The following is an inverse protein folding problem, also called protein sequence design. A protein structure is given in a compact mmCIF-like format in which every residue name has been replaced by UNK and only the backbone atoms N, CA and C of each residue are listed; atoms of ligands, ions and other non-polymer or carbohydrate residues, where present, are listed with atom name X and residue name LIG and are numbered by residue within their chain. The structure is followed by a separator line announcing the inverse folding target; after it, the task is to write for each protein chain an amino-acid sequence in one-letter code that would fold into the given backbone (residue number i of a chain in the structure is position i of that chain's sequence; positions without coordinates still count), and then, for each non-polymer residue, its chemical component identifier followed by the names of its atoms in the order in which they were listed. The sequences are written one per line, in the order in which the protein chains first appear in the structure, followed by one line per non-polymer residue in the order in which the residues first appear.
data_IF_178816620459
#
_entry.id   IF_178816620459
#
_cell.length_a   1.000
_cell.length_b   1.000
_cell.length_c   1.000
_cell.angle_alpha   90.00
_cell.angle_beta   90.00
_cell.angle_gamma   90.00
#
_symmetry.space_group_name_H-M   'P 1'
#
loop_
_entity.id
_entity.type
_entity.pdbx_description
1 polymer ?
#
# COMPACT_ATOMS: atom_id res chain seq x y z
N UNK A 1 0.30 -14.40 -30.68
CA UNK A 1 0.06 -15.05 -29.54
C UNK A 1 -0.64 -14.94 -28.50
N UNK A 2 -1.76 -13.59 -29.02
CA UNK A 2 -2.44 -13.31 -27.99
C UNK A 2 -3.89 -13.49 -27.55
N UNK A 3 -4.58 -13.79 -26.77
CA UNK A 3 -5.84 -14.28 -27.00
C UNK A 3 -6.55 -13.23 -26.73
N UNK A 4 -6.51 -12.11 -27.09
CA UNK A 4 -7.05 -10.99 -27.31
C UNK A 4 -6.79 -10.27 -28.40
N UNK A 5 -6.59 -11.03 -29.89
CA UNK A 5 -5.50 -10.16 -30.95
C UNK A 5 -6.46 -8.60 -31.18
N UNK A 6 -7.12 -8.42 -31.26
CA UNK A 6 -7.70 -7.31 -32.15
C UNK A 6 -7.54 -5.69 -30.70
N UNK A 7 -7.65 -6.04 -29.54
CA UNK A 7 -7.95 -5.77 -28.45
C UNK A 7 -6.16 -5.08 -28.10
N UNK A 8 -5.35 -5.78 -28.18
CA UNK A 8 -3.99 -5.86 -28.35
C UNK A 8 -3.47 -4.85 -29.31
N UNK A 9 -4.22 -5.00 -31.06
CA UNK A 9 -3.44 -4.50 -31.96
C UNK A 9 -4.15 -2.67 -31.57
N UNK A 10 -5.15 -2.53 -31.16
CA UNK A 10 -5.65 -1.39 -31.09
C UNK A 10 -5.03 -0.44 -29.72
N UNK A 11 -4.69 -1.23 -28.32
CA UNK A 11 -3.48 -0.46 -27.54
C UNK A 11 -2.66 -0.17 -28.10
N UNK A 12 -2.22 -0.50 -28.97
CA UNK A 12 -0.60 -0.47 -29.54
C UNK A 12 -0.57 0.82 -30.68
N UNK A 13 -1.91 0.61 -31.12
CA UNK A 13 -2.54 1.93 -32.36
C UNK A 13 -2.41 3.23 -31.37
N UNK A 14 -2.79 3.12 -30.15
CA UNK A 14 -3.38 4.34 -29.19
C UNK A 14 -1.98 4.79 -28.92
N UNK A 15 -0.94 3.69 -28.03
CA UNK A 15 0.06 3.75 -27.86
C UNK A 15 1.24 4.50 -28.54
N UNK A 16 1.19 4.21 -29.85
CA UNK A 16 1.55 5.24 -30.98
C UNK A 16 1.48 6.04 -31.28
N UNK A 17 0.10 6.78 -31.32
CA UNK A 17 -0.83 8.14 -31.28
C UNK A 17 -0.47 8.46 -30.16
N UNK A 18 -0.43 8.67 -29.23
CA UNK A 18 -0.04 9.02 -27.80
C UNK A 18 1.22 9.50 -27.75
N UNK A 19 2.42 8.58 -28.57
CA UNK A 19 3.91 9.05 -29.08
C UNK A 19 4.02 9.88 -29.41
N UNK A 20 2.98 10.10 -30.80
CA UNK A 20 3.24 10.52 -31.74
C UNK A 20 2.29 12.42 -31.44
N UNK A 21 1.60 12.42 -30.79
CA UNK A 21 1.04 13.35 -30.27
C UNK A 21 2.13 14.35 -29.46
N UNK A 22 2.34 13.51 -28.31
CA UNK A 22 3.96 14.02 -27.75
C UNK A 22 4.83 14.35 -28.38
N UNK A 23 5.19 14.07 -29.63
CA UNK A 23 6.57 14.64 -30.21
C UNK A 23 6.37 15.55 -30.74
N UNK A 24 4.61 15.93 -31.42
CA UNK A 24 4.15 16.82 -32.41
C UNK A 24 3.89 18.19 -31.22
N UNK A 25 3.99 17.92 -30.09
CA UNK A 25 3.77 18.96 -28.87
C UNK A 25 4.71 19.41 -28.56
N UNK A 26 6.13 18.69 -28.30
CA UNK A 26 7.05 19.10 -27.97
C UNK A 26 7.60 20.01 -29.35
N UNK A 27 7.41 19.66 -30.80
CA UNK A 27 8.00 20.62 -31.69
C UNK A 27 7.31 21.85 -31.73
N UNK A 28 6.12 21.80 -31.58
CA UNK A 28 5.35 22.77 -31.23
C UNK A 28 5.83 24.15 -30.31
N UNK A 29 6.50 23.55 -28.77
CA UNK A 29 7.01 24.61 -28.17
C UNK A 29 8.30 24.75 -28.82
N UNK A 30 9.48 23.67 -29.56
CA UNK A 30 10.98 23.98 -30.22
C UNK A 30 10.26 25.27 -31.02
N UNK A 31 9.35 25.40 -31.64
CA UNK A 31 9.09 26.35 -33.12
C UNK A 31 8.69 27.95 -32.71
N UNK A 32 8.03 27.61 -31.28
CA UNK A 32 7.52 29.03 -30.44
C UNK A 32 8.46 29.36 -29.56
N UNK A 33 9.37 28.73 -28.80
CA UNK A 33 10.37 29.78 -28.01
C UNK A 33 11.68 29.38 -28.47
N UNK A 34 12.07 28.50 -29.26
CA UNK A 34 13.57 28.21 -29.88
C UNK A 34 14.10 27.19 -29.16
N UNK A 35 14.60 26.18 -29.42
CA UNK A 35 15.50 24.79 -29.08
C UNK A 35 16.04 25.28 -27.98
N UNK A 36 16.93 26.13 -27.88
CA UNK A 36 17.87 26.34 -26.54
C UNK A 36 16.91 27.01 -25.46
N UNK A 37 15.80 27.86 -25.78
CA UNK A 37 15.21 28.19 -24.66
C UNK A 37 14.30 26.95 -23.93
N UNK A 38 13.57 25.91 -24.68
CA UNK A 38 13.21 24.78 -24.13
C UNK A 38 14.01 23.82 -23.79
N UNK A 39 15.05 23.88 -23.60
CA UNK A 39 16.04 23.13 -23.26
C UNK A 39 16.56 23.45 -21.63
N UNK A 40 17.00 24.81 -21.99
CA UNK A 40 17.22 25.65 -20.66
C UNK A 40 16.31 25.82 -19.47
N UNK A 41 15.03 25.41 -20.27
CA UNK A 41 13.62 25.32 -19.23
C UNK A 41 13.96 23.70 -18.81
N UNK A 42 13.82 22.81 -19.26
CA UNK A 42 13.92 21.56 -19.12
C UNK A 42 15.26 20.92 -17.98
N UNK A 43 16.71 21.99 -17.95
CA UNK A 43 17.96 22.45 -17.32
C UNK A 43 16.76 23.18 -15.79
N UNK A 44 16.22 23.91 -15.77
CA UNK A 44 15.74 25.08 -14.97
C UNK A 44 14.29 24.07 -14.18
N UNK A 45 13.81 23.73 -14.55
CA UNK A 45 13.26 22.36 -13.81
C UNK A 45 13.71 21.89 -12.63
N UNK A 46 14.49 21.11 -13.02
CA UNK A 46 15.13 19.68 -12.34
C UNK A 46 16.06 20.55 -12.04
N UNK A 47 16.97 21.32 -11.67
CA UNK A 47 17.52 22.28 -10.81
C UNK A 47 16.65 22.65 -9.50
N UNK A 48 15.59 23.67 -10.07
CA UNK A 48 14.23 23.83 -8.99
C UNK A 48 14.06 22.68 -8.13
N UNK A 49 13.67 21.67 -8.86
CA UNK A 49 13.46 20.22 -8.08
C UNK A 49 14.20 19.74 -6.88
N UNK A 50 15.74 19.42 -7.17
CA UNK A 50 16.81 19.58 -6.50
C UNK A 50 16.68 20.18 -5.15
N UNK A 51 16.50 21.72 -5.69
CA UNK A 51 16.70 22.80 -4.31
C UNK A 51 15.26 22.74 -3.91
N UNK A 52 14.12 22.36 -4.35
CA UNK A 52 12.90 22.55 -3.40
C UNK A 52 13.20 21.42 -2.38
N UNK A 53 13.60 19.94 -2.81
CA UNK A 53 13.89 18.95 -2.14
C UNK A 53 14.74 19.04 -1.08
N UNK A 54 15.63 19.48 -1.01
CA UNK A 54 16.94 19.75 -0.63
C UNK A 54 16.35 20.60 0.68
N UNK A 55 15.82 22.01 0.17
CA UNK A 55 15.58 22.40 1.37
C UNK A 55 14.07 22.28 2.24
N UNK A 56 13.04 21.53 1.58
CA UNK A 56 11.75 21.21 2.25
C UNK A 56 11.42 19.84 2.92
N UNK A 57 12.70 19.01 2.77
CA UNK A 57 12.38 17.68 2.69
C UNK A 57 13.93 17.23 3.46
N UNK A 58 14.83 17.25 3.22
CA UNK A 58 16.22 16.93 3.39
C UNK A 58 16.61 17.48 4.82
N UNK A 59 16.16 18.55 4.81
CA UNK A 59 16.22 19.46 5.92
C UNK A 59 15.73 19.35 7.16
N UNK A 60 14.35 18.33 7.09
CA UNK A 60 13.96 18.00 7.94
C UNK A 60 14.06 16.53 8.69
N UNK A 61 15.14 15.53 7.92
CA UNK A 61 15.21 14.15 8.14
C UNK A 61 16.68 14.84 8.65
N UNK A 62 16.91 14.50 10.17
CA UNK A 62 18.13 14.74 11.11
C UNK A 62 19.48 13.61 10.53
N UNK A 63 20.87 14.28 10.78
CA UNK A 63 21.59 13.52 10.33
C UNK A 63 21.99 12.37 10.95
N UNK A 64 22.57 11.29 10.38
CA UNK A 64 21.67 9.80 11.16
C UNK A 64 21.91 8.69 10.39
N UNK A 65 21.73 7.78 11.37
CA UNK A 65 21.57 6.24 10.26
C UNK A 65 20.93 5.30 10.84
N UNK A 66 19.54 4.89 9.94
CA UNK A 66 18.38 4.00 10.75
C UNK A 66 18.24 3.00 10.07
N UNK A 67 17.89 1.67 10.34
CA UNK A 67 17.09 0.61 9.62
C UNK A 67 16.19 0.40 10.11
N UNK A 68 15.38 -0.19 8.64
CA UNK A 68 13.48 -0.89 8.50
C UNK A 68 14.05 -1.82 7.66
N UNK A 69 12.82 -2.96 8.06
CA UNK A 69 12.90 -4.39 6.82
C UNK A 69 10.90 -4.41 6.96
N UNK A 70 10.80 -5.11 5.99
CA UNK A 70 9.16 -4.79 6.20
C UNK A 70 9.33 -6.71 5.10
N UNK A 71 8.12 -7.00 4.93
CA UNK A 71 8.26 -8.47 3.91
C UNK A 71 7.23 -8.47 2.81
N UNK A 72 7.40 -9.59 1.80
CA UNK A 72 6.20 -10.32 1.03
C UNK A 72 5.93 -11.52 1.79
N UNK A 73 4.73 -12.12 2.48
CA UNK A 73 4.30 -13.33 2.90
C UNK A 73 5.03 -14.39 2.22
N UNK A 74 4.78 -14.79 1.64
CA UNK A 74 4.87 -15.51 -0.11
C UNK A 74 5.37 -15.67 -1.15
N UNK A 75 5.90 -15.99 -2.21
CA UNK A 75 6.23 -16.12 -3.79
C UNK A 75 5.18 -16.88 -4.60
N UNK A 76 3.97 -17.77 -4.35
CA UNK A 76 3.53 -18.71 -4.98
C UNK A 76 4.07 -19.69 -5.32
N UNK A 77 4.96 -20.09 -4.84
CA UNK A 77 5.58 -21.44 -5.00
C UNK A 77 6.14 -22.15 -3.93
N UNK A 78 6.84 -21.54 -2.77
CA UNK A 78 7.24 -21.97 -1.86
C UNK A 78 6.12 -22.06 -0.76
N UNK A 79 6.14 -22.55 0.39
CA UNK A 79 5.47 -22.47 1.34
C UNK A 79 5.02 -21.19 1.73
N UNK A 80 4.22 -20.14 2.27
CA UNK A 80 4.46 -19.01 2.94
C UNK A 80 5.55 -18.62 4.24
N UNK A 81 6.23 -17.69 3.84
CA UNK A 81 7.75 -17.25 4.91
C UNK A 81 8.08 -15.71 4.86
N UNK A 82 8.73 -15.11 5.27
CA UNK A 82 9.04 -13.76 5.22
C UNK A 82 9.65 -13.67 3.89
N UNK A 83 10.08 -12.66 2.88
CA UNK A 83 10.66 -12.26 2.26
C UNK A 83 11.06 -11.00 2.48
N UNK A 84 12.32 -10.86 3.18
CA UNK A 84 12.64 -9.52 3.64
C UNK A 84 12.82 -8.46 2.81
N UNK A 85 12.65 -7.69 2.83
CA UNK A 85 12.91 -6.09 2.00
C UNK A 85 13.69 -5.49 2.68
N UNK A 86 15.06 -4.52 2.81
CA UNK A 86 15.71 -3.68 3.64
C UNK A 86 16.07 -2.52 3.29
N UNK A 87 16.14 -1.53 4.26
CA UNK A 87 16.76 -0.48 3.69
C UNK A 87 17.87 0.08 5.01
N UNK A 88 18.47 0.45 5.20
CA UNK A 88 19.68 1.33 5.80
C UNK A 88 19.91 2.49 5.45
N UNK A 89 18.99 3.54 5.89
CA UNK A 89 19.04 4.84 5.80
C UNK A 89 20.31 5.75 6.45
N UNK A 90 21.12 6.44 5.94
CA UNK A 90 21.65 7.34 6.18
C UNK A 90 21.66 8.50 5.70
N UNK A 91 21.74 9.60 5.80
CA UNK A 91 21.58 11.12 5.53
C UNK A 91 22.63 11.63 6.50
N UNK A 92 23.16 12.23 5.36
CA UNK A 92 24.07 13.69 5.57
C UNK A 92 24.22 14.49 4.79
N UNK A 93 24.46 15.74 5.69
CA UNK A 93 24.05 17.69 5.49
C UNK A 93 25.43 17.43 4.55
N UNK A 94 26.66 16.68 4.72
CA UNK A 94 27.67 17.24 3.83
C UNK A 94 27.30 17.65 2.37
N UNK A 95 28.25 18.35 1.60
CA UNK A 95 28.06 18.39 0.44
C UNK A 95 26.99 19.11 -0.33
N UNK A 96 25.84 19.73 0.37
CA UNK A 96 24.61 20.22 0.42
C UNK A 96 23.42 18.85 0.44
N UNK A 97 23.66 17.84 1.49
CA UNK A 97 22.74 17.09 1.98
C UNK A 97 22.28 15.72 0.81
N UNK A 98 22.17 14.71 1.39
CA UNK A 98 21.84 13.47 0.36
C UNK A 98 21.38 12.07 1.58
N UNK A 99 20.56 11.46 0.68
CA UNK A 99 19.90 9.73 1.21
C UNK A 99 20.92 9.22 0.86
N UNK A 100 21.60 7.88 1.56
CA UNK A 100 22.03 6.70 0.97
C UNK A 100 21.00 5.54 1.45
N UNK A 101 20.28 4.70 0.64
CA UNK A 101 19.51 4.22 1.06
C UNK A 101 20.08 2.38 0.62
N UNK A 102 20.80 1.78 1.56
CA UNK A 102 21.21 0.50 1.44
C UNK A 102 20.76 -0.68 1.49
N UNK A 103 20.33 -1.40 0.65
CA UNK A 103 19.76 -2.73 0.24
C UNK A 103 19.78 -3.83 0.56
N UNK A 104 21.12 -3.75 1.35
CA UNK A 104 21.77 -4.82 1.51
C UNK A 104 20.98 -5.60 3.17
N UNK A 105 21.08 -6.70 3.35
CA UNK A 105 19.94 -7.43 4.00
C UNK A 105 18.39 -8.18 3.69
N UNK A 106 18.57 -7.30 2.18
CA UNK A 106 17.28 -7.77 1.19
C UNK A 106 17.34 -9.55 1.57
N UNK A 107 16.52 -10.41 1.22
CA UNK A 107 16.36 -11.95 0.69
C UNK A 107 16.54 -12.11 -0.09
N UNK A 108 17.51 -13.38 -0.30
CA UNK A 108 17.61 -13.77 -1.83
C UNK A 108 16.21 -13.80 -2.84
N UNK A 109 16.86 -13.84 -3.50
CA UNK A 109 15.85 -14.09 -4.92
C UNK A 109 14.50 -15.40 -4.93
N UNK A 110 13.55 -14.95 -5.06
CA UNK A 110 12.37 -15.80 -4.86
C UNK A 110 12.56 -16.81 -6.26
N UNK A 111 11.76 -18.41 -5.99
CA UNK A 111 11.37 -19.16 -6.83
C UNK A 111 10.01 -18.74 -7.41
N UNK A 112 9.55 -18.15 -7.53
CA UNK A 112 8.16 -17.35 -7.68
C UNK A 112 7.72 -16.27 -7.85
N UNK A 113 7.30 -15.49 -8.88
CA UNK A 113 7.25 -14.21 -9.77
C UNK A 113 7.52 -12.60 -8.98
N UNK A 114 7.88 -12.69 -7.85
CA UNK A 114 7.85 -11.90 -6.81
C UNK A 114 9.32 -10.80 -6.89
N UNK A 115 10.10 -11.57 -7.75
CA UNK A 115 11.51 -10.91 -7.96
C UNK A 115 11.34 -9.11 -8.86
N UNK A 116 12.25 -8.16 -8.39
CA UNK A 116 12.60 -6.74 -8.97
C UNK A 116 13.70 -6.63 -9.29
N UNK A 117 13.53 -6.39 -10.61
CA UNK A 117 14.93 -5.69 -11.05
C UNK A 117 15.18 -4.10 -10.66
N UNK A 118 15.55 -4.17 -9.49
CA UNK A 118 15.96 -2.69 -9.02
C UNK A 118 16.93 -2.10 -9.56
N UNK A 119 17.81 -2.54 -9.51
CA UNK A 119 19.19 -2.12 -10.28
C UNK A 119 19.09 -1.62 -11.66
N UNK A 120 18.45 -1.85 -12.52
CA UNK A 120 18.21 -1.28 -13.66
C UNK A 120 18.27 0.13 -13.51
N UNK A 121 19.21 0.56 -14.58
CA UNK A 121 19.88 1.44 -15.39
C UNK A 121 20.37 2.26 -14.25
N UNK A 122 21.06 1.70 -13.44
CA UNK A 122 21.51 2.33 -11.90
C UNK A 122 21.07 2.29 -11.21
N UNK A 123 20.21 1.91 -11.10
CA UNK A 123 18.79 2.47 -10.16
C UNK A 123 18.39 3.46 -9.67
N UNK A 124 18.24 4.71 -10.91
CA UNK A 124 17.87 5.67 -11.14
C UNK A 124 16.20 5.16 -11.51
N UNK A 125 15.74 4.23 -11.86
CA UNK A 125 14.23 3.92 -11.77
C UNK A 125 13.89 3.99 -10.41
N UNK A 126 14.15 3.24 -9.73
CA UNK A 126 14.19 3.08 -8.65
C UNK A 126 14.10 4.32 -7.29
N UNK A 127 14.96 5.37 -8.03
CA UNK A 127 15.04 5.95 -6.91
C UNK A 127 14.11 7.46 -6.96
N UNK A 128 13.55 7.31 -8.41
CA UNK A 128 12.32 8.08 -8.93
C UNK A 128 10.98 7.75 -8.50
N UNK A 129 10.94 6.45 -8.07
CA UNK A 129 9.50 5.80 -7.90
C UNK A 129 9.65 6.24 -6.23
N UNK A 130 10.72 5.63 -5.67
CA UNK A 130 11.01 5.88 -4.06
C UNK A 130 10.54 7.31 -3.56
N UNK A 131 10.94 8.46 -4.23
CA UNK A 131 11.14 10.15 -3.98
C UNK A 131 9.63 10.39 -3.94
N UNK A 132 8.63 10.15 -4.43
CA UNK A 132 7.26 10.34 -3.75
C UNK A 132 6.68 10.33 -2.19
N UNK A 133 7.32 9.15 -1.66
CA UNK A 133 7.31 9.06 -0.03
C UNK A 133 7.67 9.97 0.11
N UNK A 134 8.95 10.93 0.24
CA UNK A 134 9.79 11.60 0.76
C UNK A 134 8.71 13.05 0.66
N UNK A 135 8.03 13.30 -0.24
CA UNK A 135 6.83 14.49 -0.22
C UNK A 135 6.26 14.53 0.85
N UNK A 136 5.95 13.24 1.69
CA UNK A 136 5.10 13.33 3.02
C UNK A 136 5.76 13.88 4.65
N UNK A 137 7.01 14.29 4.00
CA UNK A 137 8.10 14.92 5.17
C UNK A 137 7.78 16.29 4.64
N UNK A 138 7.68 17.07 3.80
CA UNK A 138 6.70 18.77 3.79
C UNK A 138 5.72 19.17 4.85
N UNK A 139 6.25 20.14 4.87
CA UNK A 139 5.44 21.33 6.37
C UNK A 139 4.12 20.77 6.00
N UNK A 140 3.64 20.90 4.88
CA UNK A 140 1.73 21.06 4.85
C UNK A 140 1.68 19.80 3.96
N UNK A 141 0.39 19.52 3.64
CA UNK A 141 0.42 18.53 2.89
C UNK A 141 -0.21 19.35 1.11
N UNK A 142 -0.63 20.82 1.52
CA UNK A 142 -0.42 21.81 0.13
C UNK A 142 1.20 21.55 -0.40
N UNK A 143 2.12 21.95 0.38
CA UNK A 143 3.80 22.38 0.00
C UNK A 143 4.14 20.89 -0.30
N UNK A 144 3.19 19.85 0.00
CA UNK A 144 3.65 18.21 -0.38
C UNK A 144 2.79 17.77 -1.67
N UNK A 145 1.53 18.80 -2.45
CA UNK A 145 1.05 18.82 -3.36
C UNK A 145 2.55 20.13 -4.68
N UNK A 146 2.57 20.80 -3.86
CA UNK A 146 3.41 21.78 -4.68
C UNK A 146 5.00 20.94 -5.57
N UNK A 147 5.59 20.35 -4.52
CA UNK A 147 6.46 19.51 -5.02
C UNK A 147 6.42 18.42 -6.26
N UNK A 148 7.04 18.67 -7.02
CA UNK A 148 7.46 17.60 -8.58
C UNK A 148 8.38 16.50 -8.15
N UNK A 149 8.09 15.21 -8.89
CA UNK A 149 9.11 14.42 -8.76
C UNK A 149 9.72 14.28 -10.37
N UNK A 150 10.19 15.00 -10.39
CA UNK A 150 11.29 14.07 -11.71
C UNK A 150 13.02 14.04 -11.78
N UNK A 151 13.87 14.31 -12.72
CA UNK A 151 15.15 13.88 -12.89
C UNK A 151 15.76 14.53 -11.75
N UNK A 152 15.59 15.67 -11.00
CA UNK A 152 15.99 16.20 -9.74
C UNK A 152 16.01 16.00 -8.68
N UNK A 153 15.53 14.74 -8.49
CA UNK A 153 15.30 14.02 -6.85
C UNK A 153 17.08 13.13 -7.19
N UNK A 154 16.82 12.63 -8.27
CA UNK A 154 18.18 11.53 -8.65
C UNK A 154 19.75 11.91 -7.76
N UNK A 155 20.09 12.97 -8.10
CA UNK A 155 21.19 13.76 -7.13
C UNK A 155 20.98 13.37 -5.39
N UNK A 156 20.40 13.40 -5.30
CA UNK A 156 19.51 13.61 -3.89
C UNK A 156 19.76 11.95 -2.90
N UNK A 157 20.16 11.00 -4.31
CA UNK A 157 19.23 9.70 -3.66
C UNK A 157 20.69 8.96 -4.02
N UNK A 158 21.25 8.30 -2.84
CA UNK A 158 22.42 7.51 -3.17
C UNK A 158 21.98 5.76 -2.67
N UNK A 159 21.60 4.99 -4.50
CA UNK A 159 21.51 3.51 -4.00
C UNK A 159 22.55 3.01 -3.97
N UNK A 160 22.63 1.37 -3.17
CA UNK A 160 23.25 0.69 -2.55
C UNK A 160 22.59 -0.19 -2.70
N UNK A 161 22.86 -1.46 -3.68
CA UNK A 161 22.30 -2.46 -3.92
C UNK A 161 22.94 -3.69 -3.39
N UNK A 162 22.43 -4.67 -3.03
CA UNK A 162 23.16 -5.69 -2.31
C UNK A 162 23.63 -6.75 -3.39
N UNK A 163 24.66 -7.53 -3.56
CA UNK A 163 25.25 -8.63 -4.67
C UNK A 163 24.03 -8.72 -5.20
N UNK A 164 24.28 -9.67 -6.93
CA UNK A 164 23.27 -10.16 -7.44
C UNK A 164 22.50 -11.82 -7.03
N UNK A 165 21.41 -11.94 -7.02
CA UNK A 165 20.77 -13.30 -6.53
C UNK A 165 19.28 -12.87 -5.31
N UNK A 166 19.74 -11.28 -5.87
CA UNK A 166 18.15 -10.94 -4.09
C UNK A 166 17.09 -10.86 -5.05
N UNK A 167 15.92 -10.64 -4.25
CA UNK A 167 14.44 -9.87 -4.90
C UNK A 167 14.61 -8.89 -5.16
N UNK A 168 15.87 -7.41 -5.48
CA UNK A 168 16.00 -6.40 -5.95
C UNK A 168 17.02 -6.28 -6.94
N UNK A 169 18.11 -7.80 -7.00
CA UNK A 169 19.29 -7.73 -7.80
C UNK A 169 19.34 -9.26 -8.73
N UNK A 170 17.76 -9.47 -8.68
CA UNK A 170 17.40 -11.12 -9.52
C UNK A 170 18.45 -11.88 -10.76
N UNK A 171 18.91 -12.71 -10.68
CA UNK A 171 19.67 -13.02 -11.78
C UNK A 171 18.62 -14.25 -12.47
N UNK A 172 18.72 -14.15 -13.87
CA UNK A 172 18.01 -15.22 -14.83
C UNK A 172 18.48 -16.68 -14.25
N UNK A 173 17.35 -17.47 -14.25
CA UNK A 173 15.67 -17.44 -14.92
C UNK A 173 14.75 -17.02 -13.64
N UNK A 174 15.27 -15.81 -12.88
CA UNK A 174 14.13 -15.60 -11.78
C UNK A 174 12.87 -14.79 -12.65
N UNK A 175 11.57 -15.62 -12.32
CA UNK A 175 10.41 -14.70 -13.40
C UNK A 175 10.22 -13.12 -12.17
N UNK A 176 9.80 -12.23 -12.81
CA UNK A 176 9.87 -11.16 -12.16
C UNK A 176 8.18 -10.26 -12.55
N UNK A 177 7.27 -11.67 -12.66
CA UNK A 177 5.71 -11.30 -13.54
C UNK A 177 4.85 -10.35 -12.23
N UNK A 178 5.00 -10.52 -10.81
CA UNK A 178 4.27 -10.14 -9.83
C UNK A 178 5.71 -9.01 -9.11
N UNK A 179 6.53 -8.86 -9.83
CA UNK A 179 7.35 -7.44 -9.19
C UNK A 179 6.93 -5.99 -8.19
N UNK A 180 5.75 -6.57 -8.53
CA UNK A 180 4.61 -4.95 -7.76
C UNK A 180 5.03 -5.12 -6.63
N UNK A 181 4.43 -6.97 -6.26
CA UNK A 181 4.82 -6.91 -4.58
C UNK A 181 6.59 -6.21 -3.95
N UNK A 182 7.02 -6.49 -4.34
CA UNK A 182 8.62 -6.21 -4.06
C UNK A 182 8.73 -4.80 -4.23
N UNK A 183 8.26 -3.95 -5.59
CA UNK A 183 8.85 -2.52 -5.47
C UNK A 183 7.60 -1.67 -4.81
N UNK A 184 6.45 -1.82 -4.60
CA UNK A 184 5.44 -1.06 -3.83
C UNK A 184 5.68 -1.45 -2.53
N UNK A 185 6.14 -2.11 -1.71
CA UNK A 185 7.01 -2.84 -0.38
C UNK A 185 7.55 -1.72 -0.10
N UNK A 186 8.53 -1.57 -0.96
CA UNK A 186 10.05 -0.69 -0.43
C UNK A 186 9.03 0.81 -0.13
N UNK A 187 8.38 1.13 -1.30
CA UNK A 187 7.57 2.09 -0.18
C UNK A 187 6.96 2.51 0.76
N UNK A 188 6.57 1.03 1.62
CA UNK A 188 6.45 0.91 3.09
C UNK A 188 7.48 0.86 4.01
N UNK A 189 8.49 0.53 3.42
CA UNK A 189 10.03 0.33 3.63
C UNK A 189 10.65 1.47 4.10
N UNK A 190 10.98 2.30 2.64
CA UNK A 190 11.41 3.74 2.44
C UNK A 190 10.33 4.47 3.96
N UNK A 191 8.98 4.63 4.18
CA UNK A 191 7.98 5.19 5.12
C UNK A 191 8.34 4.78 6.78
N UNK A 192 8.61 3.38 6.54
CA UNK A 192 9.08 3.14 8.00
C UNK A 192 10.21 3.10 8.80
N UNK A 193 11.27 3.52 7.71
CA UNK A 193 12.99 3.67 8.19
C UNK A 193 13.02 5.40 8.11
N UNK A 194 11.90 6.06 7.64
CA UNK A 194 11.84 7.44 7.58
C UNK A 194 10.99 7.82 8.86
N UNK A 195 9.93 7.26 9.44
CA UNK A 195 9.25 7.44 10.59
C UNK A 195 10.32 7.10 11.38
N UNK A 196 11.55 6.27 12.14
CA UNK A 196 12.07 6.07 12.83
C UNK A 196 12.98 7.15 12.76
N UNK A 197 13.34 7.51 11.41
CA UNK A 197 14.59 8.95 11.58
C UNK A 197 13.74 10.35 12.23
N UNK A 198 12.32 10.07 11.66
CA UNK A 198 11.99 11.18 12.28
C UNK A 198 10.81 11.10 13.58
N UNK A 199 10.86 10.55 13.83
CA UNK A 199 10.19 10.03 15.32
C UNK A 199 8.33 9.83 15.26
N UNK A 200 8.16 9.22 14.04
CA UNK A 200 7.20 9.00 13.43
C UNK A 200 6.39 10.07 12.77
N UNK A 201 6.61 10.95 12.06
CA UNK A 201 6.62 11.96 11.40
C UNK A 201 6.17 11.63 10.11
N UNK A 202 5.74 9.96 9.66
CA UNK A 202 5.18 9.60 8.47
C UNK A 202 4.53 9.04 8.83
N UNK A 203 3.54 8.60 7.48
CA UNK A 203 2.25 7.76 7.77
C UNK A 203 2.72 6.57 7.89
N UNK A 204 1.52 5.82 8.64
CA UNK A 204 1.69 4.09 9.26
C UNK A 204 1.65 3.71 7.29
N UNK A 205 1.55 2.42 7.70
CA UNK A 205 1.31 1.20 6.10
C UNK A 205 -0.09 1.14 5.57
N UNK A 206 0.40 1.21 4.39
CA UNK A 206 -0.70 1.36 3.35
C UNK A 206 -1.13 0.46 2.37
N UNK A 207 -2.28 -0.09 1.51
CA UNK A 207 -2.31 -1.13 1.03
C UNK A 207 -1.32 -1.21 -0.31
N UNK A 208 -1.11 -1.96 -0.63
CA UNK A 208 -0.17 -2.54 -2.01
C UNK A 208 -1.52 -2.97 -3.23
N UNK A 209 -0.89 -2.77 -4.56
CA UNK A 209 -2.05 -3.50 -5.49
C UNK A 209 -2.19 -4.60 -5.42
N UNK A 210 -3.26 -5.25 -6.04
CA UNK A 210 -4.50 -5.79 -5.76
C UNK A 210 -5.28 -6.74 -7.03
N UNK A 211 -4.71 -7.53 -7.43
CA UNK A 211 -5.43 -7.75 -8.80
C UNK A 211 -6.22 -9.36 -8.34
N UNK A 212 -7.46 -9.05 -8.74
CA UNK A 212 -8.39 -9.75 -8.47
C UNK A 212 -9.27 -10.19 -9.65
N UNK A 213 -9.43 -11.59 -10.22
CA UNK A 213 -10.51 -11.73 -11.01
C UNK A 213 -10.84 -13.15 -11.77
N UNK A 214 -11.88 -13.08 -11.96
CA UNK A 214 -12.92 -14.53 -12.56
C UNK A 214 -12.78 -15.16 -14.04
N UNK A 215 -12.03 -16.33 -14.37
CA UNK A 215 -12.03 -16.34 -15.42
C UNK A 215 -12.91 -17.68 -16.01
N UNK A 216 -13.49 -17.78 -17.46
CA UNK A 216 -13.99 -19.15 -18.02
C UNK A 216 -14.84 -18.87 -18.56
N UNK A 217 -15.82 -19.72 -19.56
CA UNK A 217 -16.49 -19.97 -20.77
C UNK A 217 -17.40 -18.93 -20.38
N UNK A 218 -18.08 -18.20 -21.44
CA UNK A 218 -19.29 -17.55 -21.23
C UNK A 218 -20.53 -18.39 -21.76
N UNK A 219 -22.07 -18.17 -22.12
CA UNK A 219 -23.17 -18.53 -22.28
C UNK A 219 -22.27 -19.40 -23.82
N UNK A 220 -22.14 -18.86 -24.94
CA UNK A 220 -21.62 -19.44 -26.28
C UNK A 220 -20.36 -20.09 -26.25
N UNK A 221 -19.88 -20.09 -24.77
CA UNK A 221 -18.37 -21.35 -25.18
C UNK A 221 -17.44 -20.48 -25.54
N UNK A 222 -17.59 -18.54 -25.02
CA UNK A 222 -16.35 -18.37 -25.59
C UNK A 222 -15.58 -18.24 -24.21
N UNK A 223 -14.01 -18.26 -24.50
CA UNK A 223 -13.28 -17.45 -23.47
C UNK A 223 -13.49 -16.24 -22.93
N UNK A 224 -13.60 -16.08 -21.17
CA UNK A 224 -13.43 -14.69 -20.90
C UNK A 224 -12.69 -14.83 -19.77
N UNK A 225 -12.03 -13.38 -19.29
CA UNK A 225 -11.47 -13.30 -18.15
C UNK A 225 -11.50 -11.62 -17.52
N UNK A 226 -12.57 -11.63 -16.66
CA UNK A 226 -12.47 -9.90 -15.79
C UNK A 226 -11.62 -10.38 -14.99
N UNK A 227 -10.70 -8.88 -15.07
CA UNK A 227 -9.90 -8.50 -13.80
C UNK A 227 -10.06 -7.13 -13.57
N UNK A 228 -9.66 -7.06 -12.64
CA UNK A 228 -9.87 -5.38 -12.01
C UNK A 228 -8.90 -5.16 -10.73
N UNK A 229 -8.54 -4.24 -10.48
CA UNK A 229 -7.73 -3.49 -9.30
C UNK A 229 -8.34 -3.07 -8.44
N UNK A 230 -8.17 -3.82 -6.87
CA UNK A 230 -9.20 -3.19 -5.74
C UNK A 230 -8.34 -2.48 -4.71
N UNK A 231 -8.93 -0.91 -4.55
CA UNK A 231 -8.02 -0.13 -3.74
C UNK A 231 -8.00 -0.73 -2.32
N UNK A 232 -7.43 -0.58 -1.46
CA UNK A 232 -7.41 -0.62 0.35
C UNK A 232 -7.01 0.48 0.93
N UNK A 233 -7.40 0.54 2.37
CA UNK A 233 -7.15 1.39 3.07
C UNK A 233 -5.67 2.28 2.92
N UNK A 234 -5.48 3.34 3.31
CA UNK A 234 -4.04 4.26 3.51
C UNK A 234 -3.88 4.22 5.09
N UNK A 235 -2.51 4.71 5.19
CA UNK A 235 -2.07 4.85 6.73
C UNK A 235 -2.39 6.12 7.61
N UNK A 236 -2.83 5.55 8.49
CA UNK A 236 -3.06 7.08 9.28
C UNK A 236 -1.85 7.80 9.10
N UNK A 237 -2.37 9.42 9.47
CA UNK A 237 -1.09 10.33 9.36
C UNK A 237 -0.68 10.82 10.65
N UNK A 238 0.44 11.64 10.50
CA UNK A 238 0.54 12.40 11.64
C UNK A 238 -0.90 13.40 11.92
N UNK A 239 -1.51 14.04 11.34
CA UNK A 239 -2.31 14.94 11.00
C UNK A 239 -3.74 14.85 10.94
N UNK A 240 -3.92 13.55 9.84
CA UNK A 240 -5.62 13.16 9.66
C UNK A 240 -5.33 11.57 9.47
N UNK A 241 -6.43 11.22 9.55
CA UNK A 241 -6.73 9.83 9.31
C UNK A 241 -6.25 9.54 7.85
N UNK A 242 -6.38 8.11 7.61
CA UNK A 242 -6.24 7.37 6.34
C UNK A 242 -7.09 7.54 5.20
N UNK A 243 -7.09 7.50 4.29
CA UNK A 243 -8.44 7.70 3.45
C UNK A 243 -8.47 5.96 3.04
N UNK A 244 -10.23 5.88 2.81
CA UNK A 244 -10.50 4.73 2.54
C UNK A 244 -11.04 4.16 1.29
N UNK A 245 -10.32 3.02 0.75
CA UNK A 245 -10.56 2.68 -0.28
C UNK A 245 -9.44 3.34 -1.36
N UNK A 246 -8.17 3.79 -1.48
CA UNK A 246 -7.62 4.03 -2.21
C UNK A 246 -6.73 3.33 -3.50
N UNK A 247 -6.40 3.60 -4.38
CA UNK A 247 -5.63 2.98 -5.21
C UNK A 247 -4.06 3.44 -5.07
N UNK A 248 -3.00 2.62 -4.29
CA UNK A 248 -1.40 3.55 -4.34
C UNK A 248 -1.00 3.52 -5.81
N UNK A 249 -1.03 3.12 -6.86
CA UNK A 249 -0.82 3.25 -8.32
C UNK A 249 -2.13 3.99 -8.42
N UNK A 250 -1.89 5.27 -9.36
CA UNK A 250 -2.75 6.26 -9.58
C UNK A 250 -3.44 5.35 -10.71
N UNK A 251 -4.69 6.37 -11.12
CA UNK A 251 -5.58 5.74 -12.46
C UNK A 251 -6.47 4.56 -12.37
N UNK A 252 -6.32 3.94 -11.62
CA UNK A 252 -7.45 2.33 -11.18
C UNK A 252 -8.56 3.03 -10.71
N UNK A 253 -9.66 2.82 -11.39
CA UNK A 253 -10.85 2.77 -10.89
C UNK A 253 -11.97 1.30 -11.58
N UNK A 254 -12.60 1.42 -9.93
CA UNK A 254 -13.62 0.12 -10.31
C UNK A 254 -14.66 -0.39 -11.27
N UNK A 255 -14.64 -1.36 -12.12
CA UNK A 255 -15.27 -1.73 -12.92
C UNK A 255 -17.08 -1.36 -12.46
N UNK A 256 -17.90 -0.48 -13.98
CA UNK A 256 -19.11 0.09 -13.15
C UNK A 256 -19.75 -1.77 -13.12
N UNK A 257 -20.90 -2.17 -12.00
CA UNK A 257 -20.93 -2.87 -11.51
C UNK A 257 -22.04 -3.39 -12.99
N UNK A 258 -22.99 -2.25 -13.68
CA UNK A 258 -23.78 -2.58 -14.86
C UNK A 258 -23.15 -3.31 -15.83
N UNK A 259 -21.66 -2.54 -16.27
CA UNK A 259 -21.03 -2.77 -17.36
C UNK A 259 -20.30 -3.96 -17.10
N UNK A 260 -19.88 -4.90 -15.65
CA UNK A 260 -19.49 -5.84 -15.28
C UNK A 260 -20.56 -6.93 -15.83
N UNK A 261 -21.61 -6.75 -15.18
CA UNK A 261 -22.88 -7.70 -15.04
C UNK A 261 -23.33 -7.93 -16.50
N UNK A 262 -23.34 -6.80 -16.94
CA UNK A 262 -23.57 -7.13 -18.29
C UNK A 262 -22.74 -7.84 -20.00
N UNK A 263 -21.50 -7.88 -19.35
CA UNK A 263 -20.37 -8.48 -20.05
C UNK A 263 -19.60 -10.18 -19.16
N UNK A 264 -20.23 -10.85 -18.27
CA UNK A 264 -19.67 -11.67 -17.53
C UNK A 264 -20.75 -12.21 -16.71
N UNK A 265 -20.45 -13.44 -16.40
CA UNK A 265 -21.58 -13.90 -16.16
C UNK A 265 -21.52 -14.35 -14.55
N UNK A 266 -21.45 -13.03 -14.03
CA UNK A 266 -21.85 -12.88 -12.67
C UNK A 266 -22.67 -11.82 -11.82
N UNK A 267 -23.05 -11.45 -11.01
CA UNK A 267 -23.75 -10.81 -10.04
C UNK A 267 -22.91 -10.06 -9.12
N UNK A 268 -22.98 -8.83 -8.27
CA UNK A 268 -22.09 -8.19 -7.63
C UNK A 268 -23.72 -7.75 -6.35
N UNK A 269 -23.12 -8.57 -5.89
CA UNK A 269 -23.86 -8.37 -4.07
C UNK A 269 -24.39 -7.46 -3.21
N UNK A 270 -22.26 -7.04 -3.56
CA UNK A 270 -22.62 -6.21 -2.74
C UNK A 270 -21.05 -5.30 -2.66
N UNK A 271 -21.41 -3.94 -2.12
CA UNK A 271 -19.65 -3.23 -3.03
C UNK A 271 -19.67 -2.35 -1.31
N UNK A 272 -18.89 -2.54 -0.76
CA UNK A 272 -18.75 -1.09 0.33
C UNK A 272 -17.86 -0.96 1.20
N UNK A 273 -17.58 -0.45 2.01
CA UNK A 273 -16.28 -0.72 2.92
C UNK A 273 -16.27 -1.49 3.75
N UNK A 274 -15.03 -2.05 4.37
CA UNK A 274 -15.03 -3.23 4.93
C UNK A 274 -14.76 -2.75 6.44
N UNK A 275 -16.30 -2.48 7.01
CA UNK A 275 -16.05 -2.21 8.42
C UNK A 275 -15.13 -2.25 9.94
N UNK A 276 -14.26 -1.75 10.26
CA UNK A 276 -13.90 -2.27 11.50
C UNK A 276 -11.81 -2.64 10.73
N UNK A 277 -12.01 -2.39 9.19
CA UNK A 277 -10.76 -3.11 8.58
C UNK A 277 -9.47 -1.91 8.61
N UNK A 278 -9.99 -0.53 9.11
CA UNK A 278 -8.62 0.35 9.26
C UNK A 278 -8.21 -0.05 10.59
N UNK A 279 -6.53 -0.12 10.50
CA UNK A 279 -5.92 -0.12 11.93
C UNK A 279 -6.12 0.80 12.80
N UNK A 280 -6.56 1.00 14.20
CA UNK A 280 -6.64 1.63 15.05
C UNK A 280 -5.70 2.73 15.74
N UNK A 281 -6.10 4.04 15.68
CA UNK A 281 -4.99 5.00 16.17
C UNK A 281 -5.42 6.26 16.78
N UNK A 282 -4.72 7.30 17.00
CA UNK A 282 -5.06 8.35 17.09
C UNK A 282 -5.64 9.01 15.94
N UNK A 283 -5.26 8.73 14.63
CA UNK A 283 -5.19 8.73 13.51
C UNK A 283 -6.04 7.59 12.74
N UNK A 284 -6.91 7.29 12.27
CA UNK A 284 -7.28 5.61 11.56
C UNK A 284 -6.47 5.64 10.83
N UNK A 285 -6.06 4.46 10.32
CA UNK A 285 -6.19 3.93 9.23
C UNK A 285 -7.17 3.88 8.27
N UNK A 286 -7.04 3.78 6.95
CA UNK A 286 -7.91 3.79 6.28
C UNK A 286 -8.64 2.51 5.92
N UNK A 287 -10.20 2.76 5.70
CA UNK A 287 -10.98 1.23 5.37
C UNK A 287 -10.93 0.45 4.09
N UNK A 288 -10.57 -0.83 4.28
CA UNK A 288 -10.52 -1.68 2.86
C UNK A 288 -11.78 -1.67 2.29
N UNK A 289 -12.04 -2.65 1.31
CA UNK A 289 -13.14 -2.43 0.51
C UNK A 289 -13.95 -4.13 0.25
N UNK A 290 -15.12 -3.87 0.41
CA UNK A 290 -15.70 -5.47 0.66
C UNK A 290 -16.65 -5.51 -0.39
N UNK A 291 -16.16 -6.97 -1.12
CA UNK A 291 -16.92 -6.90 -3.04
C UNK A 291 -17.71 -8.14 -2.52
N UNK A 292 -18.90 -8.83 -2.70
CA UNK A 292 -19.20 -10.23 -3.00
C UNK A 292 -19.79 -10.08 -4.43
N UNK A 293 -19.37 -11.29 -4.92
CA UNK A 293 -19.63 -11.68 -6.59
C UNK A 293 -20.03 -13.11 -6.68
N UNK A 294 -21.50 -12.98 -6.85
CA UNK A 294 -21.68 -14.41 -7.15
C UNK A 294 -21.94 -14.55 -8.38
N UNK A 295 -21.06 -16.04 -8.38
CA UNK A 295 -21.21 -16.28 -10.19
C UNK A 295 -22.14 -17.17 -10.46
N UNK A 296 -22.38 -16.85 -11.47
CA UNK A 296 -23.85 -17.26 -12.28
C UNK A 296 -23.47 -18.90 -13.22
N UNK A 297 -22.29 -19.23 -13.65
CA UNK A 297 -21.47 -20.38 -14.11
C UNK A 297 -20.31 -20.84 -13.25
N UNK A 298 -20.02 -21.86 -14.03
CA UNK A 298 -18.71 -22.23 -13.10
C UNK A 298 -17.56 -21.26 -13.75
N UNK A 299 -16.61 -21.02 -13.13
CA UNK A 299 -15.67 -20.18 -13.50
C UNK A 299 -13.86 -20.54 -12.75
N UNK A 300 -13.15 -19.98 -12.75
CA UNK A 300 -11.91 -19.61 -12.06
C UNK A 300 -12.01 -18.67 -11.39
N UNK A 301 -10.93 -18.81 -9.95
CA UNK A 301 -10.65 -17.06 -9.43
C UNK A 301 -9.39 -17.31 -9.76
N UNK A 302 -9.03 -15.54 -9.55
CA UNK A 302 -7.22 -15.52 -9.56
C UNK A 302 -7.22 -14.23 -8.53
N UNK A 303 -6.38 -14.07 -8.07
CA UNK A 303 -5.66 -13.17 -6.91
C UNK A 303 -4.21 -13.12 -6.97
N UNK A 304 -3.79 -12.10 -7.29
CA UNK A 304 -2.14 -11.19 -7.16
C UNK A 304 -2.42 -10.00 -6.57
N UNK A 305 -1.83 -10.93 -4.92
CA UNK A 305 -2.42 -9.74 -3.77
C UNK A 305 -1.16 -9.96 -2.89
N UNK A 306 -1.39 -9.28 -1.96
CA UNK A 306 -0.19 -9.63 -0.76
C UNK A 306 -1.21 -9.32 0.31
N UNK A 307 -0.68 -9.67 1.55
CA UNK A 307 -1.37 -8.84 3.24
C UNK A 307 -2.40 -10.00 3.80
N UNK A 308 -2.65 -10.91 3.20
CA UNK A 308 -3.36 -12.20 3.68
C UNK A 308 -3.37 -12.44 4.57
N UNK A 309 -1.57 -12.76 5.78
CA UNK A 309 -1.74 -12.94 6.43
C UNK A 309 -0.67 -11.83 7.62
N UNK A 310 0.30 -11.22 6.80
CA UNK A 310 0.63 -9.88 7.35
C UNK A 310 -0.21 -8.75 6.87
N UNK A 311 -0.45 -7.67 8.07
CA UNK A 311 -1.30 -6.36 8.18
C UNK A 311 -0.48 -5.23 7.50
N UNK A 312 -1.32 -4.33 7.36
CA UNK A 312 -0.26 -2.86 6.98
C UNK A 312 -0.04 -2.29 8.86
N UNK A 313 1.09 -2.42 9.04
CA UNK A 313 1.69 -2.04 9.94
C UNK A 313 0.98 -0.50 10.92
N UNK A 314 0.87 -0.65 12.00
CA UNK A 314 0.76 0.95 12.57
C UNK A 314 2.02 1.64 13.20
N UNK A 315 2.42 2.92 13.20
CA UNK A 315 3.12 3.70 13.73
C UNK A 315 2.93 4.50 14.82
N UNK A 316 4.26 4.93 15.76
CA UNK A 316 4.05 6.27 16.99
C UNK A 316 2.79 5.76 17.76
N UNK A 317 2.40 4.04 17.73
CA UNK A 317 1.33 3.87 19.15
C UNK A 317 0.56 3.42 18.44
N UNK A 318 0.31 3.54 17.20
CA UNK A 318 -1.22 3.28 16.44
C UNK A 318 -0.83 1.50 16.02
N UNK A 319 -1.91 1.07 15.96
CA UNK A 319 -2.37 -0.56 15.48
C UNK A 319 -2.17 -1.00 14.02
N UNK A 320 -2.19 -2.12 13.76
CA UNK A 320 -2.00 -2.76 12.53
C UNK A 320 -3.71 -2.47 11.99
N UNK A 321 -3.99 -2.71 10.65
CA UNK A 321 -4.96 -2.67 9.67
C UNK A 321 -5.49 -4.25 9.58
N UNK A 322 -6.39 -4.50 9.25
CA UNK A 322 -7.04 -5.95 8.82
C UNK A 322 -5.89 -5.97 7.45
N UNK A 323 -6.09 -7.68 7.35
CA UNK A 323 -5.23 -8.24 6.24
C UNK A 323 -6.11 -8.29 4.69
N UNK A 324 -6.13 -8.79 4.11
CA UNK A 324 -6.66 -9.31 2.72
C UNK A 324 -6.93 -10.31 3.07
N UNK A 325 -8.63 -10.94 2.43
CA UNK A 325 -9.05 -11.69 2.75
C UNK A 325 -10.01 -12.42 1.40
N UNK A 326 -9.69 -13.50 0.91
CA UNK A 326 -11.17 -13.83 0.14
C UNK A 326 -11.79 -15.08 0.65
N UNK A 327 -12.71 -15.53 0.53
CA UNK A 327 -13.56 -16.68 0.90
C UNK A 327 -14.44 -16.77 -0.33
N UNK A 328 -14.44 -17.97 -0.70
CA UNK A 328 -15.46 -18.39 -1.64
C UNK A 328 -16.21 -19.25 -0.94
N UNK A 329 -17.93 -18.81 -0.97
CA UNK A 329 -18.61 -19.56 -0.30
C UNK A 329 -18.98 -19.16 1.05
N UNK A 330 -18.88 -17.92 1.41
CA UNK A 330 -19.45 -17.74 2.74
C UNK A 330 -20.17 -17.97 3.24
N UNK A 331 -20.02 -19.28 4.76
CA UNK A 331 -21.48 -19.42 5.17
C UNK A 331 -22.13 -20.53 4.53
N UNK A 332 -21.63 -21.12 3.37
CA UNK A 332 -21.86 -21.96 2.71
C UNK A 332 -21.08 -23.68 3.16
N UNK A 333 -21.83 -24.39 2.53
CA UNK A 333 -21.26 -26.06 3.21
C UNK A 333 -19.32 -26.18 1.92
N UNK A 334 -19.48 -25.32 1.19
CA UNK A 334 -18.11 -25.09 0.27
C UNK A 334 -17.16 -24.24 0.69
N UNK A 335 -17.31 -23.50 1.92
CA UNK A 335 -16.65 -22.24 2.79
C UNK A 335 -14.96 -22.78 2.64
N UNK A 336 -14.50 -22.11 2.21
CA UNK A 336 -12.88 -22.03 1.35
C UNK A 336 -12.48 -20.74 1.19
N UNK A 337 -10.76 -20.15 2.15
CA UNK A 337 -10.10 -19.21 2.15
C UNK A 337 -9.48 -19.64 1.45
N UNK A 338 -9.05 -18.79 0.44
CA UNK A 338 -8.14 -18.27 -0.70
C UNK A 338 -6.95 -17.65 -0.39
N UNK A 339 -5.86 -17.79 -0.47
CA UNK A 339 -4.14 -17.21 -0.87
C UNK A 339 -4.58 -16.22 -1.39
N UNK A 340 -3.48 -15.32 -1.18
CA UNK A 340 -3.07 -13.93 -1.66
C UNK A 340 -2.61 -13.87 -2.98
N UNK A 341 -1.97 -14.56 -3.19
CA UNK A 341 -1.48 -15.07 -4.29
C UNK A 341 -1.94 -16.59 -5.24
N UNK A 342 -2.61 -16.87 -6.05
CA UNK A 342 -3.43 -17.84 -6.14
C UNK A 342 -4.10 -17.74 -7.67
N UNK A 343 -4.26 -19.01 -8.31
CA UNK A 343 -4.69 -19.22 -9.38
C UNK A 343 -5.80 -20.32 -9.36
N UNK A 344 -6.36 -20.74 -10.58
CA UNK A 344 -7.24 -21.49 -11.54
C UNK A 344 -7.73 -21.90 -10.05
N UNK A 345 -8.34 -21.31 -8.79
CA UNK A 345 -9.47 -21.85 -7.61
C UNK A 345 -10.48 -22.43 -8.36
N UNK A 346 -11.16 -23.11 -8.25
CA UNK A 346 -12.44 -23.41 -9.15
C UNK A 346 -13.34 -23.01 -8.41
N UNK A 347 -14.59 -22.07 -8.92
CA UNK A 347 -15.99 -21.77 -8.07
C UNK A 347 -17.57 -21.73 -8.91
N UNK A 348 -17.87 -22.37 -8.38
CA UNK A 348 -19.25 -23.20 -9.17
C UNK A 348 -20.28 -21.76 -8.79
N UNK A 349 -21.14 -22.71 -10.18
CA UNK A 349 -22.24 -21.24 -10.46
C UNK A 349 -22.99 -21.49 -9.05
N UNK A 350 -23.16 -20.47 -8.31
CA UNK A 350 -24.46 -20.02 -7.74
C UNK A 350 -23.45 -19.73 -5.95
N UNK A 351 -22.10 -20.22 -6.19
CA UNK A 351 -21.18 -19.62 -5.06
C UNK A 351 -20.95 -18.08 -5.04
N UNK A 352 -20.44 -17.77 -3.60
CA UNK A 352 -20.49 -16.38 -3.45
C UNK A 352 -18.76 -15.67 -3.23
N UNK A 353 -18.00 -15.12 -3.67
CA UNK A 353 -16.71 -14.91 -3.59
C UNK A 353 -16.77 -13.33 -2.97
N UNK A 354 -16.54 -13.77 -1.42
CA UNK A 354 -16.29 -12.58 -0.90
C UNK A 354 -14.91 -11.87 -1.04
N UNK A 355 -14.55 -10.83 -1.22
CA UNK A 355 -13.17 -10.34 -1.23
C UNK A 355 -12.93 -8.65 -0.28
N UNK A 356 -12.08 -8.88 0.56
CA UNK A 356 -12.18 -7.75 1.51
C UNK A 356 -10.60 -7.42 1.49
N UNK A 357 -10.67 -6.24 0.76
CA UNK A 357 -9.18 -5.81 0.83
C UNK A 357 -8.39 -5.37 2.21
N UNK A 358 -7.05 -5.17 2.49
CA UNK A 358 -6.73 -4.10 3.44
C UNK A 358 -7.03 -3.23 3.89
N UNK A 359 -7.25 -3.05 5.46
CA UNK A 359 -7.04 -1.86 5.74
C UNK A 359 -5.81 -0.90 6.31
N UNK A 360 -5.56 0.18 6.02
CA UNK A 360 -3.75 0.46 6.36
C UNK A 360 -4.27 0.55 7.42
N UNK A 361 -2.28 1.23 8.15
CA UNK A 361 -1.71 1.08 9.83
C UNK A 361 -2.78 2.32 10.61
N UNK A 362 -2.54 1.93 11.14
CA UNK A 362 -3.17 3.49 12.28
C UNK A 362 -1.95 4.25 12.86
N UNK A 363 -1.97 5.38 12.75
CA UNK A 363 -1.30 6.70 13.80
C UNK A 363 -1.16 7.10 15.01
N UNK A 364 -0.26 6.85 16.01
CA UNK A 364 -0.44 7.43 16.79
C UNK A 364 -1.76 5.99 18.09
N UNK A 365 -1.36 6.55 19.47
CA UNK A 365 -2.34 5.56 20.22
C UNK A 365 -4.08 5.91 20.02
N UNK A 366 -4.76 5.11 19.73
CA UNK A 366 -6.11 4.80 19.76
C UNK A 366 -6.64 5.84 20.76
N UNK A 367 -6.46 5.44 22.24
CA UNK A 367 -7.00 5.84 23.14
C UNK A 367 -7.23 7.44 23.24
N UNK A 368 -6.18 8.37 22.61
CA UNK A 368 -6.21 9.80 22.15
C UNK A 368 -7.06 10.21 21.14
N UNK A 369 -7.74 9.00 20.43
CA UNK A 369 -8.97 9.70 19.54
C UNK A 369 -9.61 10.41 20.01
N UNK A 370 -10.26 11.76 19.83
CA UNK A 370 -11.62 12.40 20.16
C UNK A 370 -12.69 11.64 20.23
N UNK A 371 -13.67 11.42 21.34
CA UNK A 371 -15.00 10.95 21.00
C UNK A 371 -15.65 11.09 20.39
N UNK A 372 -16.22 12.52 19.78
CA UNK A 372 -16.82 12.98 18.47
C UNK A 372 -16.09 11.83 17.29
N UNK A 373 -15.03 11.86 17.10
CA UNK A 373 -14.88 11.33 15.68
C UNK A 373 -14.72 9.97 15.60
N UNK A 374 -14.47 9.05 17.11
CA UNK A 374 -15.40 7.90 16.96
C UNK A 374 -16.45 7.40 16.64
N UNK A 375 -17.84 8.97 17.40
CA UNK A 375 -18.99 8.55 17.21
C UNK A 375 -19.06 8.85 15.66
N UNK A 376 -18.32 9.80 14.80
CA UNK A 376 -18.58 10.01 14.05
C UNK A 376 -18.18 8.92 12.89
N UNK A 377 -17.47 7.98 13.17
CA UNK A 377 -16.76 6.69 12.71
C UNK A 377 -18.28 5.90 12.51
N UNK A 378 -18.33 5.33 14.05
CA UNK A 378 -19.64 4.73 14.44
C UNK A 378 -20.78 5.37 13.64
N UNK A 379 -21.11 6.43 13.39
CA UNK A 379 -22.27 6.92 12.79
C UNK A 379 -22.10 6.76 10.95
N UNK A 380 -20.53 6.96 10.44
CA UNK A 380 -20.58 6.62 9.33
C UNK A 380 -20.42 4.90 8.98
N UNK A 381 -20.70 4.32 9.90
CA UNK A 381 -20.51 2.39 9.61
C UNK A 381 -18.66 2.33 9.17
N UNK A 382 -18.02 3.20 9.84
CA UNK A 382 -16.56 2.85 9.42
C UNK A 382 -15.63 2.20 10.70
N UNK A 383 -16.18 2.15 12.30
CA UNK A 383 -16.11 1.48 12.82
C UNK A 383 -17.19 1.23 14.13
N UNK A 384 -17.28 -0.29 14.32
CA UNK A 384 -18.47 -1.13 14.97
C UNK A 384 -18.42 -0.22 16.28
N UNK A 385 -19.99 -1.03 17.20
CA UNK A 385 -19.91 -0.32 19.02
C UNK A 385 -18.61 -1.30 19.44
N UNK A 386 -18.66 -2.47 18.77
CA UNK A 386 -17.33 -3.31 19.28
C UNK A 386 -16.11 -2.94 19.42
N UNK A 387 -15.74 -2.29 17.76
CA UNK A 387 -14.45 -1.48 17.44
C UNK A 387 -14.40 -0.34 18.39
N UNK A 388 -15.39 0.74 18.13
CA UNK A 388 -15.48 1.73 19.24
C UNK A 388 -14.77 1.50 21.07
N UNK A 389 -15.57 0.41 21.70
CA UNK A 389 -15.58 -0.20 22.73
C UNK A 389 -14.15 -0.45 22.79
N UNK A 390 -13.33 -1.57 22.01
CA UNK A 390 -11.93 -2.69 21.87
C UNK A 390 -10.85 -2.17 21.66
N UNK A 391 -11.21 -0.94 20.65
CA UNK A 391 -10.18 -0.49 19.82
C UNK A 391 -9.87 1.11 20.27
N UNK A 392 -10.75 1.68 20.42
CA UNK A 392 -10.50 3.30 21.65
C UNK A 392 -10.94 3.21 22.31
N UNK A 393 -11.88 2.61 23.18
CA UNK A 393 -12.28 2.80 24.58
C UNK A 393 -13.30 3.58 24.76
N UNK A 394 -14.28 3.71 23.76
CA UNK A 394 -15.22 4.63 23.85
C UNK A 394 -16.68 3.56 23.72
N UNK A 395 -17.32 4.01 24.83
CA UNK A 395 -18.49 3.08 25.31
C UNK A 395 -19.94 4.23 24.64
N UNK A 396 -20.39 3.38 23.80
CA UNK A 396 -21.75 3.73 22.70
C UNK A 396 -22.62 3.39 23.35
N UNK A 397 -23.73 4.22 23.45
CA UNK A 397 -25.32 3.30 23.58
C UNK A 397 -26.21 4.33 22.14
N UNK A 398 -27.26 3.26 21.78
CA UNK A 398 -28.11 3.70 20.85
C UNK A 398 -27.51 3.13 19.92
N UNK A 399 -28.16 3.40 18.56
CA UNK A 399 -28.36 2.98 17.23
C UNK A 399 -26.70 3.45 16.79
N UNK A 400 -25.89 2.36 16.06
CA UNK A 400 -25.12 2.81 15.17
C UNK A 400 -25.55 4.43 14.26
N UNK A 401 -26.42 4.35 13.77
CA UNK A 401 -27.31 5.54 12.95
C UNK A 401 -27.15 6.82 14.01
N UNK A 402 -27.22 6.61 14.94
CA UNK A 402 -27.59 7.72 16.24
C UNK A 402 -26.92 7.20 17.21
N UNK A 403 -25.59 7.44 17.33
CA UNK A 403 -24.50 7.06 18.40
C UNK A 403 -24.63 7.85 19.27
N UNK A 404 -24.74 7.78 20.87
CA UNK A 404 -24.61 8.22 22.05
C UNK A 404 -23.15 8.20 22.87
N UNK A 405 -22.40 9.02 23.23
CA UNK A 405 -21.18 9.04 24.16
C UNK A 405 -21.74 8.54 25.82
N UNK A 406 -21.69 7.39 26.32
CA UNK A 406 -21.38 7.45 27.30
C UNK A 406 -20.17 7.70 27.90
N UNK A 407 -20.01 9.16 28.02
CA UNK A 407 -18.62 9.76 28.45
C UNK A 407 -17.85 8.96 29.96
N UNK A 408 -18.81 8.93 31.08
CA UNK A 408 -18.27 8.14 32.39
C UNK A 408 -17.65 6.57 32.05
N UNK A 409 -18.56 6.11 31.13
CA UNK A 409 -17.80 4.78 31.24
C UNK A 409 -16.68 4.70 30.19
N UNK A 410 -16.36 5.69 28.76
CA UNK A 410 -15.34 5.56 28.39
C UNK A 410 -14.17 6.32 28.86
N UNK A 411 -14.47 7.37 29.81
CA UNK A 411 -13.31 7.55 30.59
C UNK A 411 -12.98 6.77 31.47
N UNK A 412 -13.70 5.97 32.37
CA UNK A 412 -13.45 4.92 33.08
C UNK A 412 -12.24 3.74 32.36
N UNK A 413 -12.81 3.10 31.33
CA UNK A 413 -12.31 2.73 30.40
C UNK A 413 -10.91 2.94 30.13
N UNK A 414 -10.89 4.09 29.27
CA UNK A 414 -9.47 4.42 28.64
C UNK A 414 -8.45 4.32 29.78
N UNK A 415 -8.98 5.09 31.05
CA UNK A 415 -8.11 4.94 32.37
C UNK A 415 -7.91 3.49 32.61
N UNK A 416 -8.40 2.77 33.04
CA UNK A 416 -8.30 0.94 33.45
C UNK A 416 -7.22 0.42 31.95
N UNK A 417 -7.74 0.63 31.12
CA UNK A 417 -6.60 0.16 29.87
C UNK A 417 -5.27 1.09 29.75
N UNK A 418 -4.78 2.35 29.52
CA UNK A 418 -4.00 3.17 30.06
C UNK A 418 -2.93 2.56 31.28
N UNK A 419 -3.58 1.84 32.72
CA UNK A 419 -3.42 1.66 33.77
C UNK A 419 -2.76 -0.20 34.03
N UNK A 420 -3.10 -0.40 32.77
CA UNK A 420 -2.85 -1.88 32.72
C UNK A 420 -2.16 -2.18 31.69
N UNK A 421 -1.45 -0.72 30.67
CA UNK A 421 -0.11 -1.48 30.07
C UNK A 421 0.96 -1.35 31.13
N UNK A 422 1.93 -2.54 30.38
CA UNK A 422 3.10 -2.69 31.26
C UNK A 422 3.78 -1.95 30.23
N UNK A 423 3.98 -1.10 29.81
CA UNK A 423 4.66 -0.14 29.13
C UNK A 423 4.17 1.03 28.25
N UNK A 424 4.92 1.30 26.91
CA UNK A 424 4.61 2.22 26.35
C UNK A 424 3.60 1.27 24.97
N UNK A 425 2.64 1.99 23.72
CA UNK A 425 2.55 1.34 22.87
C UNK A 425 3.64 1.39 21.49
N UNK A 426 3.82 -0.26 21.52
CA UNK A 426 5.16 0.07 20.83
C UNK A 426 5.30 0.93 19.35
N UNK A 427 6.43 0.82 18.93
CA UNK A 427 6.58 2.24 18.39
C UNK A 427 5.61 2.01 16.41
N UNK A 428 6.35 0.56 16.41
CA UNK A 428 5.30 -0.16 15.20
C UNK A 428 5.08 -1.23 16.00
N UNK A 429 3.63 -1.33 15.52
CA UNK A 429 2.75 -2.31 15.17
C UNK A 429 2.54 -3.52 13.75
N UNK A 430 3.05 -4.37 13.54
CA UNK A 430 3.23 -5.04 12.47
C UNK A 430 1.93 -6.21 12.51
N UNK A 431 1.09 -6.41 13.63
CA UNK A 431 0.35 -7.22 13.83
C UNK A 431 0.25 -8.54 14.09
N UNK A 432 -0.39 -9.44 14.57
CA UNK A 432 -0.52 -10.96 14.84
C UNK A 432 0.16 -12.26 13.29
N UNK A 433 -0.14 -11.38 12.37
CA UNK A 433 0.58 -12.53 11.54
C UNK A 433 2.17 -12.20 10.98
N UNK A 434 2.82 -11.37 11.68
CA UNK A 434 4.62 -11.19 11.82
C UNK A 434 4.93 -12.24 12.57
N UNK A 435 4.16 -12.57 13.66
CA UNK A 435 4.70 -13.04 14.80
C UNK A 435 4.56 -15.00 14.48
N UNK A 436 3.29 -15.06 13.83
CA UNK A 436 2.83 -16.43 13.35
C UNK A 436 3.70 -17.26 12.04
N UNK A 437 4.22 -15.92 11.69
CA UNK A 437 5.30 -16.40 10.17
C UNK A 437 7.01 -16.51 10.67
N UNK A 438 7.16 -15.39 11.54
CA UNK A 438 8.56 -15.17 12.49
C UNK A 438 8.99 -16.31 13.21
N UNK A 439 7.93 -16.92 14.11
CA UNK A 439 8.07 -17.88 14.70
C UNK A 439 8.34 -16.80 15.80
N UNK A 440 8.52 -15.68 16.34
CA UNK A 440 9.02 -14.97 17.22
C UNK A 440 8.40 -13.66 17.39
N UNK A 441 7.85 -12.47 18.21
CA UNK A 441 7.64 -11.40 17.98
C UNK A 441 8.33 -10.53 17.08
N UNK A 442 7.84 -9.08 17.07
CA UNK A 442 8.80 -8.24 16.56
C UNK A 442 10.14 -8.14 16.56
N UNK A 443 10.89 -8.07 16.05
CA UNK A 443 12.26 -7.50 16.46
C UNK A 443 13.33 -6.23 16.87
N UNK A 444 13.98 -6.13 17.62
CA UNK A 444 14.55 -4.85 18.27
C UNK A 444 14.44 -4.22 16.78
N UNK A 445 14.73 -4.23 16.01
CA UNK A 445 14.63 -3.58 14.79
C UNK A 445 13.28 -2.10 14.75
N UNK A 446 12.08 -2.73 15.36
CA UNK A 446 10.78 -2.16 15.26
C UNK A 446 10.87 -1.07 16.41
N UNK A 447 11.61 -1.28 17.50
CA UNK A 447 11.77 0.21 18.67
C UNK A 447 12.73 1.30 17.60
N UNK A 448 12.65 2.95 17.83
CA UNK A 448 12.66 3.79 17.70
C UNK A 448 14.78 3.36 18.38
N UNK A 449 15.84 3.79 17.68
CA UNK A 449 16.80 3.90 17.73
C UNK A 449 17.36 4.82 18.83
N UNK A 450 17.47 4.26 19.89
CA UNK A 450 17.42 4.96 21.67
C UNK A 450 18.03 5.94 20.88
N UNK A 451 17.26 7.84 21.50
CA UNK A 451 17.95 9.14 21.49
C UNK A 451 18.83 9.00 22.89
N UNK A 452 20.33 8.23 22.79
CA UNK A 452 21.30 8.53 23.89
C UNK A 452 21.39 9.69 24.08
#
# INVERSE_FOLDING_TARGET
NSRMPDSLAADLDAECSACLMGARRLAELFDRYGVAVVEACFDAIVEATTEAFRREILARIPDGTWAWEDYAEHDGVDPPRLHAQRITLTKTSEGGGRLILDFTGTSPQAKGPINHAGDYADGNFLAKWLAPILRNLAETPERAAELDVNEGVVPLLELRFPPKGTLLTPVFPAPTNARTFVILRLLGVLAGVLAKATGGAMPADQETIRYTGVYGDDADGRPYLMREVLGGGSGGRPYADGEDTVHVVPDSRNIPVEFAESRWPFLVERLGLAVDSGGPGRHRGGLGYEKHIRMLRDAHFMSIADRSRLACWGVAGGRAGRPFSVVIDPGGPAERTVDALADAEPVRAGEVIRIRTTGGGGWGDPLDRPYDEVLRDVAWHKVSLAGARDDYGVVVTGPPDDPVLDRAASDALRAARRAARTGGEPFFDRGPGYAMLAGQPSADIDQPDGVG
#
